data_IF_374047799781
#
_entry.id   IF_374047799781
#
_cell.length_a   1.000
_cell.length_b   1.000
_cell.length_c   1.000
_cell.angle_alpha   90.00
_cell.angle_beta   90.00
_cell.angle_gamma   90.00
#
_symmetry.space_group_name_H-M   'P 1'
#
loop_
_entity.id
_entity.type
_entity.pdbx_description
1 polymer ?
#
# COMPACT_ATOMS: atom_id res chain seq x y z
N UNK A 1 3.70 11.12 -15.14
CA UNK A 1 3.77 9.98 -15.70
C UNK A 1 5.04 9.44 -14.89
N UNK A 2 5.02 7.92 -15.22
CA UNK A 2 6.22 7.16 -14.68
C UNK A 2 6.71 6.67 -16.11
N UNK A 3 8.09 6.26 -16.17
CA UNK A 3 9.30 6.00 -17.34
C UNK A 3 10.40 5.07 -16.36
N UNK A 4 10.57 4.14 -17.38
CA UNK A 4 11.58 3.17 -16.84
C UNK A 4 12.60 3.19 -17.93
N UNK A 5 13.92 3.16 -17.87
CA UNK A 5 14.99 2.66 -18.68
C UNK A 5 15.04 0.96 -18.73
N UNK A 6 14.82 0.36 -17.97
CA UNK A 6 14.55 -1.25 -17.33
C UNK A 6 13.91 -2.16 -19.04
N UNK A 7 15.09 -2.72 -19.29
CA UNK A 7 14.51 -3.57 -20.71
C UNK A 7 14.01 -4.83 -19.97
N UNK A 8 14.11 -5.38 -18.59
CA UNK A 8 13.81 -6.53 -18.31
C UNK A 8 12.38 -7.40 -18.96
N UNK A 9 12.23 -8.23 -18.69
CA UNK A 9 11.11 -9.16 -19.15
C UNK A 9 10.66 -9.92 -18.00
N UNK A 10 11.13 -10.31 -16.53
CA UNK A 10 10.75 -10.73 -15.85
C UNK A 10 10.91 -9.95 -14.37
N UNK A 11 10.35 -10.40 -13.24
CA UNK A 11 10.60 -9.25 -12.31
C UNK A 11 9.53 -7.99 -12.59
N UNK A 12 9.96 -6.67 -11.69
CA UNK A 12 9.42 -5.79 -11.53
C UNK A 12 10.41 -4.65 -12.20
N UNK A 13 10.12 -3.49 -13.23
CA UNK A 13 10.86 -2.28 -13.32
C UNK A 13 10.84 -1.63 -12.34
N UNK A 14 12.44 -0.93 -12.07
CA UNK A 14 12.33 0.18 -11.58
C UNK A 14 11.56 1.68 -12.56
N UNK A 15 10.99 2.46 -11.80
CA UNK A 15 10.35 3.67 -12.89
C UNK A 15 10.87 4.71 -11.68
N UNK A 16 11.02 6.02 -12.92
CA UNK A 16 11.08 7.18 -12.39
C UNK A 16 9.76 7.86 -12.16
N UNK A 17 9.77 9.06 -11.99
CA UNK A 17 8.41 10.01 -12.15
C UNK A 17 8.68 10.93 -12.01
N UNK A 18 7.85 11.40 -13.44
CA UNK A 18 7.70 12.48 -14.07
C UNK A 18 6.58 13.79 -14.10
N UNK A 19 6.90 14.73 -13.43
CA UNK A 19 5.60 15.89 -13.46
C UNK A 19 6.00 16.74 -14.72
N UNK A 20 4.84 17.14 -15.32
CA UNK A 20 4.99 17.50 -16.59
C UNK A 20 3.69 18.64 -16.55
N UNK A 21 3.90 20.17 -16.50
CA UNK A 21 3.69 21.34 -16.29
C UNK A 21 3.92 22.75 -17.40
N UNK A 22 2.91 22.98 -17.78
CA UNK A 22 2.91 23.71 -19.35
C UNK A 22 4.16 23.10 -20.41
N UNK A 23 3.70 21.86 -20.46
CA UNK A 23 4.58 21.19 -21.87
C UNK A 23 5.82 20.78 -21.09
N UNK A 24 6.50 21.12 -20.43
CA UNK A 24 7.64 20.91 -19.68
C UNK A 24 7.80 19.93 -18.66
N UNK A 25 8.77 18.48 -18.45
CA UNK A 25 8.68 17.70 -18.37
C UNK A 25 9.66 17.87 -17.11
N UNK A 26 9.59 17.30 -16.11
CA UNK A 26 10.46 17.23 -14.99
C UNK A 26 10.79 16.01 -14.15
N UNK A 27 11.77 15.26 -14.18
CA UNK A 27 11.86 14.12 -13.05
C UNK A 27 11.86 14.88 -11.98
N UNK A 28 11.07 14.44 -10.93
CA UNK A 28 10.91 14.19 -9.73
C UNK A 28 11.15 12.99 -8.91
N UNK A 29 11.49 11.88 -9.03
CA UNK A 29 11.81 10.62 -8.10
C UNK A 29 12.25 9.96 -9.79
N UNK A 30 14.35 10.06 -9.07
CA UNK A 30 14.75 9.57 -10.60
C UNK A 30 14.50 7.77 -10.01
N UNK A 31 14.72 7.02 -11.20
CA UNK A 31 14.88 5.87 -11.04
C UNK A 31 15.54 5.40 -9.85
N UNK A 32 15.10 4.04 -9.23
CA UNK A 32 15.86 3.54 -8.14
C UNK A 32 15.81 4.40 -6.88
N UNK A 33 15.12 5.47 -6.91
CA UNK A 33 15.20 6.33 -5.69
C UNK A 33 14.19 5.42 -4.52
N UNK A 34 15.39 5.24 -3.27
CA UNK A 34 14.04 4.78 -2.08
C UNK A 34 14.73 5.28 -0.63
N UNK A 35 14.77 6.77 -0.65
CA UNK A 35 14.69 7.23 0.63
C UNK A 35 13.09 7.27 1.17
N UNK A 36 13.17 7.50 2.62
CA UNK A 36 12.42 6.61 3.44
C UNK A 36 11.85 5.53 3.20
N UNK A 37 12.11 4.88 2.28
CA UNK A 37 11.78 3.34 1.71
C UNK A 37 12.35 2.50 2.97
N UNK A 38 11.74 1.26 2.47
CA UNK A 38 12.86 0.18 2.88
C UNK A 38 14.06 0.15 1.79
N UNK A 39 15.00 -0.83 2.03
CA UNK A 39 15.74 -1.38 1.44
C UNK A 39 15.28 -1.93 -0.05
N UNK A 40 15.79 -1.73 -1.37
CA UNK A 40 15.45 -2.45 -2.06
C UNK A 40 14.26 -2.32 -2.84
N UNK A 41 13.25 -1.08 -2.15
CA UNK A 41 11.64 -0.73 -2.43
C UNK A 41 12.01 0.44 -3.41
N UNK A 42 11.02 0.58 -3.98
CA UNK A 42 10.51 1.64 -5.08
C UNK A 42 9.57 1.83 -5.75
N UNK A 43 9.59 3.09 -6.71
CA UNK A 43 8.51 2.71 -7.89
C UNK A 43 8.37 2.27 -8.65
N UNK A 44 7.42 1.64 -9.27
CA UNK A 44 7.10 0.17 -10.34
C UNK A 44 5.79 0.74 -10.49
N UNK A 45 5.89 -0.28 -11.60
CA UNK A 45 5.18 -0.05 -12.73
C UNK A 45 3.75 -0.68 -12.73
N UNK A 46 3.46 -1.68 -11.40
CA UNK A 46 2.24 -1.63 -11.15
C UNK A 46 1.25 -0.65 -10.65
N UNK A 47 1.61 0.34 -10.26
CA UNK A 47 0.83 1.56 -9.49
C UNK A 47 0.62 2.96 -10.74
N UNK A 48 0.01 2.96 -11.01
CA UNK A 48 -0.22 4.51 -11.82
C UNK A 48 -0.42 5.92 -11.20
N UNK A 49 0.38 6.80 -11.08
CA UNK A 49 0.21 7.82 -10.16
C UNK A 49 -1.09 8.49 -10.01
N UNK A 50 -1.63 8.74 -9.38
CA UNK A 50 -3.16 9.69 -8.79
C UNK A 50 -2.73 11.64 -8.42
N UNK A 51 -3.42 12.11 -8.67
CA UNK A 51 -3.12 13.83 -8.16
C UNK A 51 -3.97 13.29 -7.16
N UNK A 52 -4.05 14.33 -5.84
CA UNK A 52 -5.00 14.68 -4.55
C UNK A 52 -6.15 15.72 -5.64
N UNK A 53 -7.13 15.92 -5.39
CA UNK A 53 -8.27 16.86 -6.02
C UNK A 53 -7.85 18.12 -6.30
N UNK A 54 -6.93 18.26 -4.40
CA UNK A 54 -6.43 19.78 -4.98
C UNK A 54 -4.81 20.04 -5.45
N UNK A 55 -4.56 18.76 -6.00
CA UNK A 55 -3.08 18.74 -7.06
C UNK A 55 -1.80 19.04 -6.60
N UNK A 56 -1.65 19.04 -5.44
CA UNK A 56 -0.98 19.30 -4.08
C UNK A 56 0.37 17.98 -4.06
N UNK A 57 0.13 17.15 -4.24
CA UNK A 57 -0.02 15.51 -3.88
C UNK A 57 0.02 14.91 -4.75
N UNK A 58 0.75 13.34 -4.83
CA UNK A 58 0.57 12.86 -5.89
C UNK A 58 0.84 10.97 -4.70
N UNK A 59 -0.57 10.56 -5.21
CA UNK A 59 -0.64 9.29 -4.84
C UNK A 59 0.07 8.16 -5.43
N UNK A 60 1.35 7.07 -4.80
CA UNK A 60 1.63 6.15 -6.07
C UNK A 60 1.81 5.04 -5.06
N UNK A 61 2.15 3.82 -5.71
CA UNK A 61 2.21 2.69 -4.96
C UNK A 61 4.10 2.34 -4.89
N UNK A 62 4.31 2.32 -4.44
CA UNK A 62 5.65 1.53 -4.02
C UNK A 62 5.76 0.41 -3.60
N UNK A 63 6.90 -0.81 -4.63
CA UNK A 63 7.00 -2.06 -4.09
C UNK A 63 8.49 -1.76 -4.07
N UNK A 64 8.78 -3.45 -3.17
CA UNK A 64 9.65 -4.43 -3.57
C UNK A 64 10.27 -4.48 -4.94
N UNK A 65 12.01 -4.12 -4.95
CA UNK A 65 12.62 -4.79 -6.39
C UNK A 65 12.20 -6.28 -6.21
N UNK A 66 11.93 -6.55 -7.31
CA UNK A 66 12.04 -8.36 -7.57
C UNK A 66 13.21 -8.46 -8.78
N UNK A 67 14.61 -9.18 -8.62
CA UNK A 67 14.83 -9.20 -9.70
C UNK A 67 14.50 -9.90 -10.69
N UNK A 68 15.33 -10.22 -12.09
CA UNK A 68 14.48 -10.73 -13.01
C UNK A 68 15.35 -12.20 -13.18
N UNK A 69 14.57 -13.09 -13.79
CA UNK A 69 15.16 -14.52 -13.81
C UNK A 69 16.70 -14.24 -14.26
N UNK A 70 17.56 -15.03 -13.70
CA UNK A 70 18.87 -15.12 -14.46
C UNK A 70 18.45 -16.37 -15.92
N UNK A 71 18.84 -15.84 -16.68
CA UNK A 71 18.48 -16.58 -17.86
C UNK A 71 19.44 -17.56 -18.57
N UNK A 72 20.44 -17.26 -17.18
CA UNK A 72 21.46 -18.89 -18.16
C UNK A 72 20.83 -19.79 -17.25
N UNK A 73 20.23 -19.50 -16.50
CA UNK A 73 19.34 -20.84 -15.91
C UNK A 73 18.28 -21.70 -16.34
N UNK A 74 18.84 -22.99 -16.76
CA UNK A 74 17.59 -23.07 -17.45
C UNK A 74 16.74 -24.55 -16.34
N UNK A 75 15.73 -24.19 -16.16
CA UNK A 75 14.40 -24.46 -15.75
C UNK A 75 14.06 -25.96 -15.13
N UNK A 76 14.69 -26.57 -15.68
CA UNK A 76 15.25 -28.05 -15.84
C UNK A 76 16.02 -28.12 -13.98
N UNK A 77 17.08 -26.75 -14.44
CA UNK A 77 18.45 -26.77 -13.37
C UNK A 77 17.53 -26.42 -12.05
N UNK A 78 16.71 -25.45 -12.23
CA UNK A 78 15.69 -25.09 -11.06
C UNK A 78 15.10 -25.86 -9.95
N UNK A 79 15.66 -25.79 -8.42
CA UNK A 79 15.40 -26.65 -7.48
C UNK A 79 13.89 -26.29 -7.40
N UNK A 80 13.03 -27.32 -7.39
CA UNK A 80 11.48 -27.40 -6.83
C UNK A 80 11.32 -27.70 -5.46
N UNK A 81 11.10 -26.58 -4.54
CA UNK A 81 10.82 -26.96 -3.39
C UNK A 81 10.09 -26.34 -2.98
N UNK A 82 9.22 -26.93 -2.27
CA UNK A 82 7.99 -26.67 -1.20
C UNK A 82 7.90 -26.11 -0.16
N UNK A 83 8.60 -25.37 0.09
CA UNK A 83 8.63 -24.60 1.93
C UNK A 83 7.04 -24.56 2.74
N UNK A 84 6.84 -24.95 3.52
CA UNK A 84 5.54 -25.48 4.50
C UNK A 84 5.97 -24.94 5.60
N UNK A 85 5.62 -23.46 6.18
CA UNK A 85 6.15 -22.66 7.55
C UNK A 85 4.44 -22.47 8.02
N UNK A 86 4.64 -22.96 9.12
CA UNK A 86 3.13 -22.75 10.02
C UNK A 86 2.90 -21.42 10.48
N UNK A 87 3.71 -20.21 10.31
CA UNK A 87 3.87 -19.04 10.12
C UNK A 87 3.41 -18.41 9.45
N UNK A 88 3.02 -18.88 7.57
CA UNK A 88 3.10 -18.11 6.67
C UNK A 88 1.78 -17.66 7.25
N UNK A 89 1.25 -16.76 6.74
CA UNK A 89 0.04 -15.98 6.77
C UNK A 89 -0.95 -16.91 5.58
N UNK A 90 -0.47 -17.72 4.46
CA UNK A 90 -1.24 -18.52 3.56
C UNK A 90 -0.34 -19.53 3.22
N UNK A 91 -1.19 -20.75 3.48
CA UNK A 91 -0.44 -22.36 3.08
C UNK A 91 -0.09 -22.23 1.61
N UNK A 92 0.67 -22.67 1.18
CA UNK A 92 1.57 -23.07 0.10
C UNK A 92 1.14 -23.28 -0.80
N UNK A 93 -0.09 -24.03 -1.37
CA UNK A 93 -0.74 -23.93 -2.20
C UNK A 93 -1.53 -22.80 -2.68
N UNK A 94 -1.46 -21.73 -2.20
CA UNK A 94 -2.81 -20.95 -1.87
C UNK A 94 -1.49 -19.66 -2.66
N UNK A 95 -0.42 -19.71 -1.84
CA UNK A 95 0.61 -19.02 -2.31
C UNK A 95 1.38 -19.04 -3.87
N UNK A 96 0.89 -20.12 -4.20
CA UNK A 96 1.58 -20.66 -5.59
C UNK A 96 0.45 -20.46 -6.56
N UNK A 97 -1.03 -20.06 -6.08
CA UNK A 97 -2.34 -19.25 -7.13
C UNK A 97 -1.96 -17.40 -6.96
N UNK A 98 -1.30 -17.28 -5.82
CA UNK A 98 -1.63 -16.10 -5.76
C UNK A 98 0.23 -15.60 -5.91
N UNK A 99 0.76 -16.24 -6.59
CA UNK A 99 2.17 -15.32 -7.07
C UNK A 99 2.23 -14.55 -7.97
N UNK A 100 1.47 -14.38 -9.13
CA UNK A 100 1.50 -13.51 -10.15
C UNK A 100 0.49 -11.99 -9.43
N UNK A 101 -0.45 -11.82 -8.37
CA UNK A 101 -0.87 -10.95 -7.38
C UNK A 101 0.24 -11.01 -6.81
N UNK A 102 1.03 -11.16 -5.99
CA UNK A 102 1.71 -10.98 -4.79
C UNK A 102 3.17 -10.40 -5.44
N UNK A 103 3.49 -10.68 -6.81
CA UNK A 103 4.78 -9.52 -7.67
C UNK A 103 4.31 -8.12 -8.37
N UNK A 104 2.81 -8.21 -8.23
CA UNK A 104 2.40 -6.87 -9.12
C UNK A 104 1.93 -5.82 -7.56
N UNK A 105 1.78 -6.35 -6.44
CA UNK A 105 1.67 -5.69 -4.82
C UNK A 105 2.24 -4.91 -4.87
N UNK A 106 1.40 -3.08 -5.20
CA UNK A 106 2.17 -2.38 -4.15
C UNK A 106 1.60 -1.67 -2.79
N UNK A 107 2.18 -0.86 -2.28
CA UNK A 107 2.24 -0.01 -0.99
C UNK A 107 1.72 1.43 -1.29
N UNK A 108 0.63 1.74 -1.55
CA UNK A 108 -0.16 3.01 -1.11
C UNK A 108 1.15 4.19 -0.39
N UNK A 109 1.53 5.11 -1.13
CA UNK A 109 2.66 6.08 -0.86
C UNK A 109 1.99 7.63 -1.18
N UNK A 110 2.53 8.49 -0.30
CA UNK A 110 2.24 9.64 -0.75
C UNK A 110 3.59 10.54 -1.20
N UNK A 111 3.63 11.51 -2.17
CA UNK A 111 4.50 12.23 -2.65
C UNK A 111 3.68 13.98 -2.20
N UNK A 112 4.83 15.06 -1.85
CA UNK A 112 3.44 16.27 -1.57
C UNK A 112 4.96 17.11 -2.60
N UNK A 113 4.13 17.46 -3.44
CA UNK A 113 4.60 18.49 -4.65
C UNK A 113 5.25 19.39 -4.28
N UNK A 114 5.18 20.16 -2.84
CA UNK A 114 6.13 21.05 -1.98
C UNK A 114 7.44 20.59 -1.81
N UNK A 115 7.59 19.18 -1.52
CA UNK A 115 8.96 18.89 -0.95
C UNK A 115 8.97 16.91 -1.85
N UNK A 116 9.50 17.20 -2.99
CA UNK A 116 9.03 16.19 -3.96
C UNK A 116 9.79 15.05 -3.52
N UNK A 117 11.31 14.90 -2.69
CA UNK A 117 11.88 14.43 -2.37
C UNK A 117 11.87 13.90 -1.45
N UNK A 118 10.44 13.33 -0.76
CA UNK A 118 9.95 12.48 0.59
C UNK A 118 8.80 11.94 -0.12
N UNK A 119 8.61 10.43 0.06
CA UNK A 119 8.28 9.55 -0.33
C UNK A 119 7.30 8.86 1.36
N UNK A 120 6.14 9.28 1.34
CA UNK A 120 5.87 9.03 2.64
C UNK A 120 5.03 7.76 2.60
N UNK A 121 5.49 6.48 2.85
CA UNK A 121 4.51 5.26 3.03
C UNK A 121 3.54 5.35 3.55
N UNK A 122 2.39 5.00 3.14
CA UNK A 122 1.34 4.91 4.19
C UNK A 122 0.96 3.07 4.43
N UNK A 123 0.72 2.79 3.29
CA UNK A 123 0.51 1.33 3.74
C UNK A 123 1.93 0.42 4.36
N UNK A 124 1.91 -0.34 5.21
CA UNK A 124 3.07 -0.71 5.88
C UNK A 124 3.03 -2.73 5.75
N UNK A 125 1.68 -2.84 5.48
CA UNK A 125 1.70 -4.42 5.46
C UNK A 125 1.16 -4.94 4.88
N UNK A 126 1.13 -6.24 4.12
CA UNK A 126 0.27 -6.77 2.98
C UNK A 126 -1.06 -6.94 3.02
N UNK A 127 -1.34 -6.92 4.40
CA UNK A 127 -3.09 -6.97 4.41
C UNK A 127 -3.40 -5.39 4.95
N UNK A 128 -2.81 -4.07 5.05
CA UNK A 128 -3.58 -3.38 5.44
C UNK A 128 -3.86 -2.82 4.15
N UNK A 129 -5.16 -2.30 4.00
CA UNK A 129 -5.88 -1.41 3.34
C UNK A 129 -5.68 -0.37 3.66
N UNK A 130 -4.92 1.07 2.75
CA UNK A 130 -5.49 2.29 3.43
C UNK A 130 -6.15 2.65 2.05
N UNK A 131 -7.09 3.79 2.43
CA UNK A 131 -7.46 4.60 1.69
C UNK A 131 -7.65 5.91 1.83
N UNK A 132 -7.45 7.11 0.83
CA UNK A 132 -6.78 8.20 1.59
C UNK A 132 -8.39 9.32 1.98
N UNK A 133 -8.40 9.85 1.98
CA UNK A 133 -9.92 10.85 2.63
C UNK A 133 -9.67 12.27 1.82
N UNK A 134 -10.86 12.34 1.48
CA UNK A 134 -11.61 13.66 1.39
C UNK A 134 -10.74 13.86 -0.51
N UNK A 135 -10.77 13.03 -1.27
CA UNK A 135 -10.06 12.53 -2.38
C UNK A 135 -8.46 12.86 -2.37
N UNK A 136 -7.95 12.78 -1.47
CA UNK A 136 -6.47 12.88 -0.94
C UNK A 136 -6.69 14.49 -0.45
N UNK A 137 -7.08 15.30 0.35
CA UNK A 137 -6.92 16.33 0.61
C UNK A 137 -7.15 16.51 2.03
N UNK A 138 -6.99 15.27 2.69
CA UNK A 138 -7.08 15.37 3.79
C UNK A 138 -5.82 15.14 4.11
N UNK A 139 -5.38 15.58 5.72
CA UNK A 139 -3.69 14.78 5.63
C UNK A 139 -4.17 13.65 6.74
N UNK A 140 -5.33 13.04 6.82
CA UNK A 140 -5.48 12.02 7.34
C UNK A 140 -6.12 10.62 6.09
N UNK A 141 -5.49 9.50 6.30
CA UNK A 141 -5.94 8.41 5.55
C UNK A 141 -6.57 7.59 6.39
N UNK A 142 -7.40 7.17 5.75
CA UNK A 142 -7.87 5.51 6.75
C UNK A 142 -7.35 3.83 6.43
N UNK A 143 -6.78 3.36 7.22
CA UNK A 143 -6.08 2.32 7.52
C UNK A 143 -7.29 1.15 8.11
N UNK A 144 -7.22 -0.19 7.78
CA UNK A 144 -7.88 -1.13 7.98
C UNK A 144 -6.87 -2.84 7.72
N UNK A 145 -6.30 -2.66 8.65
CA UNK A 145 -5.28 -3.93 9.02
C UNK A 145 -5.39 -5.02 9.29
N UNK A 146 -5.73 -6.28 8.86
CA UNK A 146 -6.16 -7.17 9.08
C UNK A 146 -4.79 -8.37 9.27
N UNK A 147 -3.97 -7.78 9.16
CA UNK A 147 -2.24 -8.72 9.55
C UNK A 147 -2.61 -9.14 10.24
N UNK A 148 -2.79 -8.99 11.39
CA UNK A 148 -2.63 -9.71 12.95
C UNK A 148 -3.58 -10.81 12.95
N UNK A 149 -4.69 -10.73 12.51
CA UNK A 149 -6.01 -11.74 12.27
C UNK A 149 -6.05 -12.68 11.04
N UNK A 150 -5.17 -12.35 9.80
CA UNK A 150 -5.89 -13.26 8.55
C UNK A 150 -5.24 -14.25 8.65
N UNK A 151 -4.29 -14.97 9.64
CA UNK A 151 -3.97 -16.62 9.41
C UNK A 151 -5.91 -17.05 10.18
N UNK A 152 -6.20 -16.09 11.44
CA UNK A 152 -7.34 -16.56 11.95
C UNK A 152 -8.50 -16.77 11.15
N UNK A 153 -8.68 -15.41 10.15
CA UNK A 153 -9.50 -15.71 9.45
C UNK A 153 -9.78 -16.85 8.07
N UNK A 154 -8.86 -17.13 8.16
CA UNK A 154 -8.68 -18.64 7.03
C UNK A 154 -9.50 -20.18 7.92
N UNK A 155 -9.92 -19.53 9.23
CA UNK A 155 -10.97 -20.74 9.65
C UNK A 155 -11.94 -20.42 10.33
N UNK A 156 -12.45 -18.91 10.62
CA UNK A 156 -13.28 -18.64 11.39
C UNK A 156 -13.97 -17.55 10.22
N UNK A 157 -15.37 -17.29 10.49
CA UNK A 157 -16.26 -16.07 9.85
C UNK A 157 -15.81 -14.85 9.48
N UNK A 158 -15.61 -14.74 10.87
CA UNK A 158 -14.91 -13.30 11.39
C UNK A 158 -13.65 -12.43 10.77
N UNK A 159 -14.13 -11.39 10.07
CA UNK A 159 -12.98 -10.57 9.71
C UNK A 159 -12.20 -9.96 10.08
N UNK A 160 -11.36 -9.82 11.34
CA UNK A 160 -11.11 -8.79 12.54
C UNK A 160 -10.13 -8.23 11.65
N UNK A 161 -10.13 -7.10 11.97
CA UNK A 161 -9.14 -5.90 11.54
C UNK A 161 -8.61 -4.55 12.52
N UNK A 162 -8.08 -3.91 12.08
CA UNK A 162 -7.68 -2.50 13.66
C UNK A 162 -7.83 -1.72 12.42
N UNK A 163 -8.38 -0.36 12.86
CA UNK A 163 -9.37 0.56 12.27
C UNK A 163 -7.79 1.94 12.62
N UNK A 164 -6.93 2.60 12.24
CA UNK A 164 -6.07 4.03 12.22
C UNK A 164 -6.51 4.33 11.08
N UNK A 165 -5.95 6.13 11.66
CA UNK A 165 -5.37 6.94 10.70
C UNK A 165 -4.24 7.03 10.50
N UNK A 166 -3.93 7.43 9.65
CA UNK A 166 -2.61 7.38 9.04
C UNK A 166 -1.98 8.83 8.66
N UNK A 167 -1.52 9.33 9.21
CA UNK A 167 -1.07 10.94 8.31
C UNK A 167 -0.20 11.08 7.33
N UNK A 168 -0.71 11.59 6.31
CA UNK A 168 0.07 11.66 4.75
C UNK A 168 1.01 12.06 4.64
N UNK A 169 1.43 13.06 5.89
CA UNK A 169 2.86 14.01 5.35
C UNK A 169 3.77 13.51 6.56
N UNK A 170 3.95 12.67 6.85
CA UNK A 170 4.76 11.72 8.53
C UNK A 170 4.63 10.32 8.23
N UNK A 171 3.49 9.46 7.73
CA UNK A 171 3.37 8.11 7.49
C UNK A 171 3.05 7.48 9.30
N UNK A 172 2.46 8.71 10.29
CA UNK A 172 2.58 8.55 11.64
C UNK A 172 1.34 7.69 11.80
N UNK A 173 0.64 6.91 12.83
CA UNK A 173 -0.58 6.35 12.68
C UNK A 173 -1.17 6.68 14.37
N UNK A 174 -2.37 7.16 14.56
CA UNK A 174 -3.59 6.73 15.52
C UNK A 174 -4.90 6.09 15.20
N UNK A 175 -4.07 5.18 16.30
CA UNK A 175 -4.79 4.02 16.78
C UNK A 175 -6.75 4.36 16.63
N UNK A 176 -7.70 3.89 16.16
CA UNK A 176 -8.85 4.49 16.44
C UNK A 176 -9.67 3.07 17.27
N UNK A 177 -9.70 1.86 16.45
CA UNK A 177 -10.19 0.44 17.21
C UNK A 177 -9.61 -0.37 16.59
N UNK A 178 -9.31 -1.26 17.71
CA UNK A 178 -8.91 -2.78 17.45
C UNK A 178 -9.41 -4.13 17.54
N UNK A 179 -9.36 -4.89 16.80
CA UNK A 179 -10.07 -6.13 16.38
C UNK A 179 -11.88 -6.05 16.45
N UNK A 180 -11.84 -5.50 15.75
CA UNK A 180 -13.52 -4.79 15.01
C UNK A 180 -13.37 -5.61 13.92
N UNK A 181 -14.55 -6.42 14.25
CA UNK A 181 -15.36 -7.07 12.82
C UNK A 181 -16.27 -6.01 12.05
N UNK A 182 -15.88 -5.48 11.11
CA UNK A 182 -16.79 -4.31 10.45
C UNK A 182 -16.07 -4.02 9.38
N UNK A 183 -16.52 -3.23 8.21
CA UNK A 183 -15.68 -1.84 7.20
C UNK A 183 -16.02 -0.80 7.91
N UNK A 184 -14.84 0.26 8.45
CA UNK A 184 -14.94 1.31 8.31
C UNK A 184 -15.14 2.57 6.74
N UNK A 185 -15.71 3.65 7.04
CA UNK A 185 -15.61 4.00 5.66
C UNK A 185 -15.38 5.71 6.72
N UNK A 186 -14.81 6.53 5.53
CA UNK A 186 -14.61 8.19 5.88
C UNK A 186 -15.85 9.07 5.62
N UNK A 187 -16.39 9.75 5.96
CA UNK A 187 -16.94 10.63 5.67
C UNK A 187 -16.71 11.60 4.15
N UNK A 188 -16.94 11.95 2.87
CA UNK A 188 -16.30 12.49 2.19
C UNK A 188 -15.78 13.49 2.05
N UNK A 189 -16.24 14.42 3.36
CA UNK A 189 -14.96 15.55 3.88
C UNK A 189 -13.95 15.52 4.58
N UNK A 190 -13.87 13.78 4.92
CA UNK A 190 -12.70 13.64 5.74
C UNK A 190 -12.82 13.88 7.14
N UNK A 191 -13.59 14.26 7.84
CA UNK A 191 -14.31 15.21 9.39
C UNK A 191 -14.53 13.54 9.92
N UNK A 192 -14.98 12.51 9.82
CA UNK A 192 -15.24 11.50 10.38
C UNK A 192 -15.20 10.11 9.63
N UNK A 193 -15.18 9.57 10.64
CA UNK A 193 -14.85 7.98 10.17
C UNK A 193 -15.89 7.20 10.91
N UNK A 194 -16.73 6.41 10.32
CA UNK A 194 -17.71 5.41 10.82
C UNK A 194 -17.58 4.28 10.38
N UNK A 195 -18.43 3.33 11.45
CA UNK A 195 -18.10 1.72 11.32
C UNK A 195 -19.18 1.02 12.30
N UNK A 196 -20.22 0.11 11.60
CA UNK A 196 -20.89 -0.74 12.46
C UNK A 196 -20.42 -2.19 12.91
N UNK A 197 -20.18 -2.10 14.13
CA UNK A 197 -19.70 -3.01 14.84
C UNK A 197 -20.83 -4.29 15.06
N UNK A 198 -20.45 -5.34 14.38
CA UNK A 198 -21.16 -6.56 14.49
C UNK A 198 -21.33 -7.31 15.67
N UNK A 199 -20.50 -7.26 16.84
CA UNK A 199 -20.39 -7.87 18.41
C UNK A 199 -21.00 -6.69 19.10
N UNK A 200 -21.46 -5.57 18.67
CA UNK A 200 -22.22 -4.90 20.01
C UNK A 200 -23.66 -4.33 18.92
N UNK A 201 -24.13 -4.87 17.68
CA UNK A 201 -24.79 -4.53 17.04
C UNK A 201 -25.16 -2.88 16.92
N UNK A 202 -24.13 -1.79 17.16
CA UNK A 202 -24.04 -1.01 17.21
C UNK A 202 -22.86 0.05 15.94
N UNK A 203 -23.72 1.41 15.80
CA UNK A 203 -23.03 2.03 14.67
C UNK A 203 -21.97 2.88 15.79
N UNK A 204 -21.01 3.51 15.62
CA UNK A 204 -20.04 3.84 15.96
C UNK A 204 -19.53 5.36 15.12
N UNK A 205 -18.83 5.91 15.67
CA UNK A 205 -18.51 7.75 15.16
C UNK A 205 -17.45 8.07 15.54
N UNK A 206 -16.04 8.24 14.77
CA UNK A 206 -15.06 9.10 15.59
C UNK A 206 -14.84 10.29 14.32
N UNK A 207 -14.48 11.31 15.92
CA UNK A 207 -14.47 12.63 15.05
C UNK A 207 -12.99 12.82 14.64
N UNK A 208 -12.41 13.13 13.66
CA UNK A 208 -11.38 12.95 13.39
C UNK A 208 -10.37 14.43 14.02
N UNK A 209 -10.82 15.02 14.32
CA UNK A 209 -10.78 16.52 14.52
C UNK A 209 -10.46 16.42 16.26
N UNK A 210 -11.41 15.96 16.99
CA UNK A 210 -11.09 15.99 18.43
C UNK A 210 -10.28 14.67 18.57
N UNK A 211 -10.23 13.60 18.45
CA UNK A 211 -9.74 12.36 18.50
C UNK A 211 -10.68 11.24 19.29
N UNK A 212 -12.05 11.34 19.02
CA UNK A 212 -12.91 10.94 19.77
C UNK A 212 -14.31 10.42 19.07
#
# INVERSE_FOLDING_TARGET
FLASTDTITTGNKHCSLFYVNNGMSSEIIPQGYSRNLPNGWGLNENSAPEFSQDGQRVLIGVAPYIAPDDPKIVEAETAQVDIWNYRDYQIQPQQKVNVANAKRKTYLSVINLSDPNQIVPLTTAMWDRVTVMNQGNSEWALSQDKTKYYIQSQWDDDEFKDISLVNVNTGKRVSIAEKINAMAMSSPDGKYVLWYNLSDSAYYCYNVASGK
#
